data_IF_869232051036
#
_entry.id   IF_869232051036
#
_cell.length_a   1.000
_cell.length_b   1.000
_cell.length_c   1.000
_cell.angle_alpha   90.00
_cell.angle_beta   90.00
_cell.angle_gamma   90.00
#
_symmetry.space_group_name_H-M   'P 1'
#
loop_
_entity.id
_entity.type
_entity.pdbx_description
1 polymer ?
#
# COMPACT_ATOMS: atom_id res chain seq x y z
N UNK A 1 -12.20 7.99 -9.94
CA UNK A 1 -11.20 6.34 -9.56
C UNK A 1 -11.28 6.30 -8.85
N UNK A 2 -11.31 4.96 -8.47
CA UNK A 2 -11.53 3.69 -7.27
C UNK A 2 -10.16 3.18 -7.63
N UNK A 3 -9.32 3.51 -6.33
CA UNK A 3 -7.58 2.89 -6.22
C UNK A 3 -7.52 2.05 -5.15
N UNK A 4 -6.86 0.85 -5.64
CA UNK A 4 -6.84 -0.38 -4.52
C UNK A 4 -4.88 -0.27 -4.41
N UNK A 5 -4.50 0.00 -3.12
CA UNK A 5 -3.22 -0.21 -3.06
C UNK A 5 -2.61 -1.49 -2.03
N UNK A 6 -1.94 -1.85 -1.93
CA UNK A 6 -1.50 -2.94 -1.32
C UNK A 6 0.22 -2.89 -0.83
N UNK A 7 0.60 -2.67 0.23
CA UNK A 7 1.91 -2.95 0.97
C UNK A 7 2.21 -4.29 1.18
N UNK A 8 2.95 -5.05 0.04
CA UNK A 8 3.23 -6.94 0.04
C UNK A 8 3.95 -7.42 1.36
N UNK A 9 3.63 -8.01 1.98
CA UNK A 9 4.65 -8.52 2.48
C UNK A 9 3.99 -9.90 3.05
N UNK A 10 4.38 -10.60 4.71
CA UNK A 10 3.95 -11.67 5.52
C UNK A 10 2.77 -10.93 5.84
N UNK A 11 2.52 -9.92 6.75
CA UNK A 11 1.66 -9.19 6.57
C UNK A 11 1.46 -8.52 5.58
N UNK A 12 0.30 -7.87 4.89
CA UNK A 12 -0.16 -6.56 4.04
C UNK A 12 -0.95 -5.89 4.39
N UNK A 13 -0.58 -4.64 3.72
CA UNK A 13 -1.43 -3.69 4.12
C UNK A 13 -2.21 -3.41 3.08
N UNK A 14 -3.32 -3.05 2.96
CA UNK A 14 -4.44 -2.56 1.91
C UNK A 14 -5.22 -1.13 2.59
N UNK A 15 -5.10 -0.38 1.53
CA UNK A 15 -6.16 0.40 1.22
C UNK A 15 -7.04 0.77 -0.06
N UNK A 16 -8.45 0.79 -0.23
CA UNK A 16 -8.84 1.36 -1.23
C UNK A 16 -10.06 2.16 -1.14
N UNK A 17 -10.24 2.81 -1.66
CA UNK A 17 -11.10 4.01 -1.89
C UNK A 17 -11.22 4.88 -2.89
N UNK A 18 -11.84 6.03 -3.36
CA UNK A 18 -11.66 7.58 -4.29
C UNK A 18 -10.83 8.00 -4.20
N UNK A 19 -9.86 8.46 -5.44
CA UNK A 19 -8.98 9.16 -5.44
C UNK A 19 -8.89 10.41 -4.72
N UNK A 20 -7.67 10.64 -3.56
CA UNK A 20 -8.07 12.37 -2.60
C UNK A 20 -8.95 12.16 -1.69
N UNK A 21 -9.71 11.15 -1.47
CA UNK A 21 -10.55 10.43 -0.20
C UNK A 21 -9.73 9.69 0.56
N UNK A 22 -10.42 10.06 1.62
CA UNK A 22 -9.86 8.72 2.85
C UNK A 22 -10.19 7.04 2.44
N UNK A 23 -9.44 6.41 2.22
CA UNK A 23 -9.47 5.16 1.91
C UNK A 23 -10.25 4.29 3.26
N UNK A 24 -11.36 3.21 2.64
CA UNK A 24 -11.30 2.23 3.49
C UNK A 24 -10.01 1.43 3.56
N UNK A 25 -9.30 0.83 4.90
CA UNK A 25 -8.00 0.20 4.99
C UNK A 25 -8.14 -0.78 6.40
N UNK A 26 -6.99 -1.81 5.61
CA UNK A 26 -6.72 -2.62 6.82
C UNK A 26 -5.54 -3.23 6.75
N UNK A 27 -5.39 -4.57 7.40
CA UNK A 27 -4.03 -5.64 7.12
C UNK A 27 -4.59 -6.88 6.98
N UNK A 28 -3.81 -7.36 6.29
CA UNK A 28 -3.60 -9.10 6.11
C UNK A 28 -2.85 -9.87 6.94
N UNK A 29 -3.48 -10.92 7.48
CA UNK A 29 -2.47 -11.88 7.93
C UNK A 29 -2.10 -12.53 6.76
N UNK A 30 -1.06 -12.91 5.97
CA UNK A 30 -0.93 -13.60 5.04
C UNK A 30 -0.03 -15.05 5.03
N UNK A 31 0.72 -15.25 5.76
CA UNK A 31 1.57 -16.12 6.48
C UNK A 31 1.83 -16.06 8.14
N UNK A 32 0.94 -17.34 8.47
CA UNK A 32 1.34 -17.99 9.85
C UNK A 32 2.69 -19.02 9.77
N UNK A 33 3.00 -19.25 11.42
CA UNK A 33 4.33 -19.61 11.83
C UNK A 33 4.72 -20.81 10.35
N UNK A 34 3.50 -21.47 10.68
CA UNK A 34 3.73 -22.78 9.69
C UNK A 34 3.37 -23.08 8.14
N UNK A 35 2.66 -21.38 7.77
CA UNK A 35 2.82 -21.67 6.18
C UNK A 35 3.51 -21.98 5.67
N UNK A 36 4.00 -22.27 4.66
CA UNK A 36 4.91 -22.64 2.93
C UNK A 36 4.84 -20.95 2.81
N UNK A 37 5.23 -20.39 1.88
CA UNK A 37 5.60 -19.21 1.11
C UNK A 37 3.98 -19.35 0.42
N UNK A 38 4.16 -20.68 -0.52
CA UNK A 38 2.88 -20.79 -1.64
C UNK A 38 1.64 -20.84 -1.13
N UNK A 39 1.73 -21.24 0.02
CA UNK A 39 0.21 -20.77 0.92
C UNK A 39 -0.13 -19.26 1.06
N UNK A 40 0.62 -18.40 1.32
CA UNK A 40 0.57 -17.26 1.83
C UNK A 40 0.68 -16.57 0.00
N UNK A 41 1.03 -16.66 -0.50
CA UNK A 41 0.72 -16.13 -2.61
C UNK A 41 -0.71 -16.94 -2.50
N UNK A 42 -1.02 -18.12 -2.49
CA UNK A 42 -2.13 -18.30 -2.91
C UNK A 42 -3.24 -17.71 -1.88
N UNK A 43 -3.08 -17.28 -0.30
CA UNK A 43 -3.69 -16.68 0.40
C UNK A 43 -3.87 -15.48 -0.31
N UNK A 44 -3.08 -14.46 -0.66
CA UNK A 44 -2.96 -13.43 -1.04
C UNK A 44 -4.02 -13.33 -2.41
N UNK A 45 -3.98 -14.53 -3.26
CA UNK A 45 -4.46 -14.50 -4.80
C UNK A 45 -6.29 -14.73 -4.64
N UNK A 46 -6.22 -15.53 -3.39
CA UNK A 46 -7.87 -15.21 -3.02
C UNK A 46 -8.76 -14.07 -2.56
N UNK A 47 -7.60 -13.37 -1.64
CA UNK A 47 -8.41 -12.16 -1.47
C UNK A 47 -8.55 -11.18 -2.27
N UNK A 48 -7.70 -11.02 -3.05
CA UNK A 48 -7.68 -10.18 -4.46
C UNK A 48 -9.12 -10.74 -5.01
N UNK A 49 -9.23 -11.98 -5.39
CA UNK A 49 -10.00 -12.48 -5.98
C UNK A 49 -11.45 -12.00 -5.68
N UNK A 50 -11.55 -12.70 -4.51
CA UNK A 50 -12.77 -12.02 -3.54
C UNK A 50 -13.42 -11.03 -3.53
N UNK A 51 -12.51 -10.29 -3.44
CA UNK A 51 -12.70 -7.93 -3.25
C UNK A 51 -13.13 -7.63 -5.20
N UNK A 52 -12.56 -8.61 -6.19
CA UNK A 52 -12.41 -7.84 -7.21
C UNK A 52 -13.72 -8.60 -7.92
N UNK A 53 -14.13 -9.32 -7.34
CA UNK A 53 -16.00 -9.75 -7.85
C UNK A 53 -16.73 -9.68 -7.08
N UNK A 54 -16.46 -8.37 -6.07
CA UNK A 54 -17.45 -7.78 -5.99
C UNK A 54 -17.28 -5.99 -6.09
N UNK A 55 -15.98 -5.29 -6.17
CA UNK A 55 -15.76 -4.02 -6.27
C UNK A 55 -14.46 -4.41 -7.32
N UNK A 56 -14.65 -3.54 -8.23
CA UNK A 56 -13.44 -3.32 -9.51
C UNK A 56 -12.99 -2.11 -9.27
N UNK A 57 -11.74 -1.94 -9.00
CA UNK A 57 -10.85 -0.54 -8.59
C UNK A 57 -10.68 -0.24 -10.43
N UNK A 58 -10.00 0.53 -10.56
CA UNK A 58 -9.66 1.31 -11.63
C UNK A 58 -8.00 1.07 -11.82
N UNK A 59 -7.27 0.75 -10.75
CA UNK A 59 -6.20 0.70 -10.78
C UNK A 59 -5.70 0.33 -9.30
N UNK A 60 -4.69 -1.07 -9.41
CA UNK A 60 -4.36 -1.41 -8.51
C UNK A 60 -3.01 -0.71 -8.28
N UNK A 61 -2.50 -0.08 -6.97
CA UNK A 61 -1.16 0.22 -7.14
C UNK A 61 0.10 -0.86 -5.57
N UNK A 62 0.72 -0.79 -6.31
CA UNK A 62 1.77 -1.92 -5.34
C UNK A 62 3.10 -1.05 -4.78
N UNK A 63 3.66 -1.34 -4.02
CA UNK A 63 5.63 -1.06 -3.81
C UNK A 63 6.29 -1.74 -4.71
N UNK A 64 7.21 -0.76 -6.13
CA UNK A 64 7.75 -1.61 -6.72
C UNK A 64 9.06 -2.27 -5.62
N UNK A 65 9.07 -3.83 -6.75
CA UNK A 65 10.55 -4.14 -5.48
C UNK A 65 11.44 -3.81 -6.20
N UNK A 66 12.51 -3.71 -4.73
CA UNK A 66 13.95 -3.84 -4.98
C UNK A 66 14.45 -4.68 -6.41
N UNK A 67 15.73 -4.31 -7.35
CA UNK A 67 16.14 -4.98 -7.84
C UNK A 67 16.83 -6.14 -7.19
N UNK A 68 16.96 -7.39 -8.02
CA UNK A 68 17.54 -8.78 -7.22
C UNK A 68 19.08 -8.25 -6.98
N UNK A 69 19.74 -7.35 -7.40
CA UNK A 69 21.03 -6.97 -6.08
C UNK A 69 20.61 -5.98 -5.23
N UNK A 70 19.57 -5.34 -4.95
CA UNK A 70 19.06 -4.82 -3.91
C UNK A 70 18.62 -5.64 -2.94
N UNK A 71 17.93 -6.99 -2.75
CA UNK A 71 16.91 -7.71 -2.18
C UNK A 71 18.33 -8.43 -1.26
N UNK A 72 18.06 -8.68 -0.07
CA UNK A 72 18.73 -9.03 1.05
C UNK A 72 19.46 -10.30 1.37
N UNK A 73 18.41 -11.12 0.02
CA UNK A 73 18.21 -12.80 0.12
C UNK A 73 17.74 -13.09 -0.71
N UNK A 74 18.01 -14.20 -1.80
CA UNK A 74 17.30 -14.76 -2.75
C UNK A 74 15.75 -14.92 -2.28
N UNK A 75 16.12 -15.67 -1.08
CA UNK A 75 14.69 -16.13 -0.10
C UNK A 75 13.60 -14.63 -0.24
N UNK A 76 14.12 -13.48 0.18
CA UNK A 76 13.39 -12.52 0.06
C UNK A 76 12.65 -12.14 -0.71
N UNK A 77 13.71 -12.54 -1.95
CA UNK A 77 13.10 -11.81 -3.40
C UNK A 77 12.48 -12.56 -4.26
N UNK A 78 12.86 -14.25 -3.76
CA UNK A 78 11.54 -15.08 -4.03
C UNK A 78 10.08 -14.63 -3.45
N UNK A 79 10.34 -14.33 -2.03
CA UNK A 79 8.49 -13.86 -1.69
C UNK A 79 8.33 -12.63 -1.87
N UNK A 80 9.18 -11.67 -2.03
CA UNK A 80 8.36 -11.02 -3.16
C UNK A 80 7.87 -10.72 -4.51
N UNK A 81 8.71 -11.59 -5.49
CA UNK A 81 8.11 -11.83 -6.56
C UNK A 81 7.39 -12.50 -6.76
N UNK A 82 6.76 -13.56 -5.86
CA UNK A 82 5.68 -14.41 -5.24
C UNK A 82 4.40 -13.65 -5.16
N UNK A 83 4.17 -12.44 -4.13
CA UNK A 83 3.37 -12.32 -4.15
C UNK A 83 2.93 -10.88 -5.22
N UNK A 84 4.21 -10.17 -5.94
CA UNK A 84 4.08 -9.23 -7.15
C UNK A 84 2.80 -10.40 -8.43
N UNK A 85 3.69 -11.85 -8.29
CA UNK A 85 2.83 -12.63 -9.15
C UNK A 85 1.75 -12.72 -9.24
N UNK A 86 1.43 -12.87 -7.47
CA UNK A 86 -0.44 -13.37 -7.31
C UNK A 86 -0.93 -12.27 -8.21
N UNK A 87 -0.71 -11.10 -7.47
CA UNK A 87 -1.05 -9.41 -7.67
C UNK A 87 -1.36 -9.55 -9.18
N UNK A 88 -0.23 -9.81 -10.38
CA UNK A 88 -0.57 -9.36 -11.17
C UNK A 88 -1.32 -10.72 -12.60
N UNK A 89 -1.41 -12.16 -11.68
CA UNK A 89 -2.09 -12.82 -12.54
C UNK A 89 -3.59 -12.80 -11.69
N UNK A 90 -3.86 -12.12 -10.85
CA UNK A 90 -5.42 -11.84 -10.41
C UNK A 90 -5.92 -11.15 -11.28
N UNK A 91 -5.37 -9.58 -11.14
CA UNK A 91 -5.62 -8.55 -11.95
C UNK A 91 -5.66 -8.81 -13.41
N UNK A 92 -4.63 -9.38 -13.82
CA UNK A 92 -5.33 -10.05 -15.16
C UNK A 92 -6.35 -10.62 -15.32
N UNK A 93 -6.81 -11.29 -14.43
CA UNK A 93 -8.22 -12.23 -14.69
C UNK A 93 -9.32 -11.37 -14.95
N UNK A 94 -9.16 -10.12 -14.39
CA UNK A 94 -10.29 -9.05 -14.01
C UNK A 94 -9.88 -7.98 -14.73
N UNK A 95 -8.67 -8.04 -16.09
CA UNK A 95 -8.35 -6.61 -16.78
C UNK A 95 -8.03 -5.25 -16.02
N UNK A 96 -8.00 -5.89 -14.67
CA UNK A 96 -7.10 -4.54 -13.82
C UNK A 96 -6.12 -3.93 -13.84
N UNK A 97 -5.31 -2.54 -14.28
CA UNK A 97 -4.47 -1.99 -14.15
C UNK A 97 -3.45 -2.55 -13.19
N UNK A 98 -2.39 -2.09 -12.92
CA UNK A 98 -1.75 -2.51 -12.06
C UNK A 98 -0.54 -1.81 -12.43
N UNK A 99 -0.07 -0.77 -11.12
CA UNK A 99 1.14 0.03 -11.31
C UNK A 99 1.99 -0.01 -10.36
N UNK A 100 3.00 0.21 -10.29
CA UNK A 100 4.43 0.31 -9.44
C UNK A 100 4.65 1.51 -8.61
N UNK A 101 5.23 1.56 -7.58
CA UNK A 101 5.21 2.74 -7.39
C UNK A 101 6.87 2.80 -6.64
N UNK A 102 7.75 3.28 -6.48
CA UNK A 102 8.88 3.46 -5.65
C UNK A 102 8.77 4.01 -3.98
N UNK A 103 9.23 3.63 -3.74
CA UNK A 103 9.52 3.22 -1.46
C UNK A 103 9.57 4.99 -1.36
N UNK A 104 10.89 5.46 -2.09
CA UNK A 104 11.34 6.73 -1.62
C UNK A 104 10.62 7.91 -2.15
N UNK A 105 9.79 7.91 -3.92
CA UNK A 105 9.07 8.43 -3.96
C UNK A 105 7.66 8.66 -3.10
N UNK A 106 7.01 7.50 -2.59
CA UNK A 106 5.89 7.21 -1.47
C UNK A 106 6.81 8.35 -0.58
N UNK A 107 7.99 8.39 0.02
CA UNK A 107 8.14 8.93 1.15
C UNK A 107 8.30 10.21 1.15
N UNK A 108 8.92 10.40 -0.21
CA UNK A 108 9.37 11.99 -0.32
C UNK A 108 7.91 12.73 -0.62
N UNK A 109 6.92 11.95 -0.84
CA UNK A 109 5.54 12.70 -1.21
C UNK A 109 4.51 13.03 0.08
N UNK A 110 4.67 11.81 0.71
CA UNK A 110 3.78 11.62 2.02
C UNK A 110 4.52 12.16 3.03
N UNK A 111 5.91 11.78 3.44
CA UNK A 111 6.31 12.93 4.88
C UNK A 111 7.53 13.95 4.60
N UNK A 112 7.17 13.92 3.02
CA UNK A 112 8.60 15.19 2.92
C UNK A 112 10.19 14.39 2.89
N UNK A 113 10.19 13.30 3.28
CA UNK A 113 11.79 12.91 2.36
C UNK A 113 11.73 11.70 2.06
N UNK A 114 13.42 11.33 1.02
CA UNK A 114 12.82 9.84 0.57
C UNK A 114 13.43 9.09 1.12
N UNK A 115 14.60 9.34 1.95
CA UNK A 115 15.14 8.44 2.73
C UNK A 115 15.34 8.88 4.37
N UNK A 116 14.68 8.29 5.02
CA UNK A 116 14.77 8.59 6.28
C UNK A 116 16.25 7.72 7.30
N UNK A 117 16.29 6.71 6.56
CA UNK A 117 17.60 5.98 7.22
C UNK A 117 17.62 5.14 8.16
N UNK A 118 16.25 5.08 9.31
CA UNK A 118 15.30 4.03 9.74
C UNK A 118 14.63 3.83 9.80
N UNK A 119 14.22 2.79 9.37
CA UNK A 119 12.56 2.03 9.20
C UNK A 119 11.91 2.28 10.36
N UNK A 120 12.53 2.07 11.64
CA UNK A 120 11.28 2.07 12.73
C UNK A 120 10.98 3.67 12.61
N UNK A 121 11.62 4.62 12.53
CA UNK A 121 11.43 5.98 12.37
C UNK A 121 10.64 6.43 11.56
N UNK A 122 10.91 5.55 9.70
CA UNK A 122 9.98 6.03 9.11
C UNK A 122 8.33 5.55 9.21
N UNK A 123 8.20 4.41 9.72
CA UNK A 123 7.03 3.78 9.85
C UNK A 123 6.23 4.53 11.14
N UNK A 124 7.13 5.28 11.80
CA UNK A 124 6.34 6.05 12.90
C UNK A 124 5.50 7.50 12.44
N UNK A 125 6.70 7.93 11.47
CA UNK A 125 6.32 8.96 10.80
C UNK A 125 5.27 8.75 9.40
N UNK A 126 5.16 8.08 9.28
CA UNK A 126 3.59 7.65 8.42
C UNK A 126 2.59 7.23 9.24
N UNK A 127 2.44 6.52 10.45
CA UNK A 127 1.07 6.38 11.43
C UNK A 127 1.02 8.12 11.53
N UNK A 128 1.94 8.90 12.35
CA UNK A 128 1.90 10.34 12.99
C UNK A 128 1.18 10.82 11.97
N UNK A 129 1.24 11.01 10.39
CA UNK A 129 0.73 11.60 9.44
C UNK A 129 -0.20 11.40 8.54
N UNK A 130 -0.26 9.78 9.14
CA UNK A 130 -2.11 9.59 8.79
C UNK A 130 -3.13 9.91 9.46
N UNK A 131 -2.42 9.84 11.31
CA UNK A 131 -3.79 10.72 11.90
C UNK A 131 -3.68 12.48 11.82
N UNK A 132 -2.51 12.97 11.05
CA UNK A 132 -2.40 14.77 11.33
C UNK A 132 -3.26 14.68 9.66
N UNK A 133 -3.32 14.02 9.05
CA UNK A 133 -4.50 13.94 7.31
C UNK A 133 -5.68 13.68 8.21
N UNK A 134 -5.90 13.15 8.75
CA UNK A 134 -7.13 12.15 9.55
C UNK A 134 -7.73 10.70 8.42
N UNK A 135 -6.36 10.57 7.75
CA UNK A 135 -6.51 8.95 7.12
C UNK A 135 -6.62 8.08 7.60
N UNK A 136 -6.49 7.66 8.79
CA UNK A 136 -6.69 6.68 10.42
C UNK A 136 -7.40 7.52 11.15
N UNK A 137 -8.18 6.46 11.79
CA UNK A 137 -8.22 6.47 13.04
C UNK A 137 -7.30 6.70 14.43
N UNK A 138 -7.36 7.71 15.03
CA UNK A 138 -6.62 8.54 16.19
C UNK A 138 -6.04 7.41 17.04
N UNK A 139 -6.39 6.12 17.28
CA UNK A 139 -5.96 5.16 18.10
C UNK A 139 -5.25 3.89 17.40
N UNK A 140 -5.34 4.17 15.82
CA UNK A 140 -4.90 3.04 14.91
C UNK A 140 -3.38 3.07 15.15
N UNK A 141 -2.65 2.19 15.51
CA UNK A 141 -1.24 2.16 15.48
C UNK A 141 -0.85 0.79 14.63
N UNK A 142 -1.46 0.35 13.54
CA UNK A 142 -0.69 -0.59 12.72
C UNK A 142 -0.07 0.20 11.35
N UNK A 143 1.14 -0.50 10.76
CA UNK A 143 2.22 0.60 10.40
C UNK A 143 1.92 -0.70 9.20
N UNK A 144 1.84 -1.36 8.47
CA UNK A 144 1.35 -1.89 7.71
C UNK A 144 -0.08 -1.09 6.85
N UNK A 145 -1.03 -1.14 7.85
CA UNK A 145 -2.22 -0.49 6.98
C UNK A 145 -1.58 0.99 7.05
N UNK A 146 -0.59 1.55 7.42
CA UNK A 146 -0.51 3.06 7.32
C UNK A 146 0.35 3.29 5.79
N UNK A 147 1.19 2.44 5.96
CA UNK A 147 2.07 1.61 4.55
C UNK A 147 1.26 2.12 3.22
N UNK A 148 0.34 1.39 3.65
CA UNK A 148 -0.92 1.04 2.13
C UNK A 148 -1.74 1.93 2.01
N UNK A 149 -2.22 3.02 3.27
CA UNK A 149 -2.85 4.39 3.03
C UNK A 149 -1.86 5.69 2.65
N UNK A 150 -0.49 5.67 2.86
CA UNK A 150 0.49 6.55 2.48
C UNK A 150 0.47 6.14 0.80
N UNK A 151 0.92 5.13 0.25
CA UNK A 151 0.69 4.79 -1.18
C UNK A 151 -0.68 4.92 -1.56
N UNK A 152 -1.94 4.72 -0.81
CA UNK A 152 -2.95 5.56 -1.77
C UNK A 152 -3.28 6.87 -1.80
N UNK A 153 -2.53 8.11 -0.90
CA UNK A 153 -2.15 9.12 -1.02
C UNK A 153 -1.37 9.43 -1.87
N UNK A 154 -0.10 8.95 -2.44
CA UNK A 154 0.59 9.28 -3.40
C UNK A 154 -0.31 8.47 -5.08
N UNK A 155 -0.77 7.70 -4.49
CA UNK A 155 -1.53 7.28 -6.10
C UNK A 155 -2.80 7.78 -6.44
N UNK A 156 -3.00 8.41 -5.54
CA UNK A 156 -4.17 9.59 -5.88
C UNK A 156 -3.75 10.77 -6.82
N UNK A 157 -2.31 11.40 -5.82
CA UNK A 157 -2.28 12.35 -6.45
C UNK A 157 -1.10 12.40 -7.80
N UNK A 158 -0.43 10.79 -8.18
CA UNK A 158 -0.13 10.21 -9.17
C UNK A 158 -0.79 9.83 -10.53
N UNK A 159 -1.71 9.37 -10.57
CA UNK A 159 -2.34 8.66 -11.43
C UNK A 159 -4.19 8.61 -11.15
N UNK A 160 -4.24 9.19 -9.47
CA UNK A 160 -6.27 9.93 -9.94
C UNK A 160 -6.44 11.30 -9.73
N UNK A 161 -5.06 12.20 -10.31
CA UNK A 161 -5.12 13.33 -10.68
C UNK A 161 -5.90 14.29 -9.08
N UNK A 162 -5.84 13.76 -7.98
CA UNK A 162 -7.00 13.98 -7.37
C UNK A 162 -5.94 15.71 -6.57
N UNK A 163 -6.08 17.21 -6.79
CA UNK A 163 -6.33 18.00 -6.66
C UNK A 163 -5.82 17.76 -5.24
N UNK A 164 -4.53 18.56 -4.67
CA UNK A 164 -4.42 18.64 -3.37
C UNK A 164 -5.04 19.03 -1.99
N UNK A 165 -5.53 18.20 -1.31
CA UNK A 165 -6.45 18.90 0.03
C UNK A 165 -6.01 19.96 0.35
N UNK A 166 -6.77 20.90 0.84
CA UNK A 166 -6.94 22.44 0.89
C UNK A 166 -6.00 22.79 2.05
N UNK A 167 -4.61 23.24 1.85
CA UNK A 167 -3.49 23.07 3.08
C UNK A 167 -4.45 24.26 4.20
N UNK A 168 -5.14 22.92 5.14
CA UNK A 168 -5.33 23.91 6.42
C UNK A 168 -3.64 24.50 7.30
N UNK A 169 -3.62 25.23 7.06
CA UNK A 169 -2.44 26.02 7.75
C UNK A 169 -3.01 26.16 8.98
N UNK A 170 -2.22 26.03 10.09
CA UNK A 170 -2.82 26.33 11.73
C UNK A 170 -3.80 26.82 11.83
N UNK A 171 -4.90 26.89 12.37
CA UNK A 171 -5.86 27.08 12.97
C UNK A 171 -7.42 27.12 12.13
N UNK A 172 -7.33 27.26 10.84
CA UNK A 172 -8.75 27.08 10.25
C UNK A 172 -9.51 26.02 10.46
N UNK A 173 -10.80 26.40 11.04
CA UNK A 173 -11.77 25.08 11.34
C UNK A 173 -12.27 25.08 10.02
N UNK A 174 -12.65 24.05 9.30
CA UNK A 174 -13.59 24.55 8.25
C UNK A 174 -14.95 25.11 7.96
#
# INVERSE_FOLDING_TARGET
MLIWTLDLGGRTGWAMGPAGKRPTSGSWVLKGDDDTREEAWARLGRRLRDHLSVERPDLIVIEAALEPGGQKSGHAAANTFGYLGAVYAVAGCYRVRVAAAHAQSISKHFIGRGRVGDRKLKKQLFIDRCHLLGLLDRDCRDDNRADAVALHDYASARWGRAAPKELVLFGGSP
#
